data_IF_509456317297
#
_entry.id   IF_509456317297
#
_cell.length_a   1.000
_cell.length_b   1.000
_cell.length_c   1.000
_cell.angle_alpha   90.00
_cell.angle_beta   90.00
_cell.angle_gamma   90.00
#
_symmetry.space_group_name_H-M   'P 1'
#
loop_
_entity.id
_entity.type
_entity.pdbx_description
1 polymer ?
#
# COMPACT_ATOMS: atom_id res chain seq x y z
N UNK A 1 -4.00 -73.36 23.54
CA UNK A 1 -3.65 -72.93 25.40
C UNK A 1 -3.72 -71.56 24.44
N UNK A 2 -4.78 -70.62 24.97
CA UNK A 2 -5.56 -70.06 26.07
C UNK A 2 -4.33 -68.80 26.83
N UNK A 3 -4.88 -68.14 27.07
CA UNK A 3 -5.80 -67.51 27.26
C UNK A 3 -5.69 -65.46 26.73
N UNK A 4 -6.58 -65.10 26.52
CA UNK A 4 -7.32 -63.31 26.76
C UNK A 4 -6.51 -62.61 27.82
N UNK A 5 -6.20 -61.86 28.05
CA UNK A 5 -6.61 -60.89 28.74
C UNK A 5 -6.50 -58.99 28.01
N UNK A 6 -7.42 -58.58 28.41
CA UNK A 6 -8.26 -57.32 28.06
C UNK A 6 -7.55 -56.23 28.71
N UNK A 7 -6.48 -54.97 28.27
CA UNK A 7 -6.64 -54.03 29.01
C UNK A 7 -6.47 -52.58 27.83
N UNK A 8 -7.93 -51.64 27.75
CA UNK A 8 -8.17 -50.68 28.44
C UNK A 8 -7.71 -49.39 27.40
N UNK A 9 -8.23 -49.19 25.87
CA UNK A 9 -8.39 -47.68 25.99
C UNK A 9 -8.81 -46.98 27.11
N UNK A 10 -7.79 -46.01 27.07
CA UNK A 10 -7.73 -44.84 28.02
C UNK A 10 -7.20 -43.38 27.25
N UNK A 11 -8.31 -42.94 26.30
CA UNK A 11 -8.66 -41.51 25.63
C UNK A 11 -8.08 -40.42 26.85
N UNK A 12 -7.50 -39.87 27.16
CA UNK A 12 -7.62 -38.57 28.07
C UNK A 12 -7.12 -37.59 26.69
N UNK A 13 -8.51 -37.86 26.48
CA UNK A 13 -8.72 -36.32 25.96
C UNK A 13 -8.35 -35.06 27.12
N UNK A 14 -7.08 -34.40 27.16
CA UNK A 14 -6.62 -33.55 27.70
C UNK A 14 -7.47 -32.29 27.14
N UNK A 15 -8.80 -32.41 27.31
CA UNK A 15 -9.40 -30.67 26.91
C UNK A 15 -8.73 -29.94 27.71
N UNK A 16 -7.26 -29.46 27.49
CA UNK A 16 -7.15 -27.73 27.90
C UNK A 16 -8.09 -27.28 27.30
N UNK A 17 -8.35 -26.65 28.25
CA UNK A 17 -9.00 -25.02 27.75
C UNK A 17 -8.01 -24.29 27.84
N UNK A 18 -6.80 -24.41 26.35
CA UNK A 18 -6.21 -23.24 26.19
C UNK A 18 -7.81 -22.04 26.37
N UNK A 19 -7.49 -21.17 27.07
CA UNK A 19 -8.00 -20.06 27.07
C UNK A 19 -7.13 -18.98 25.66
N UNK A 20 -7.48 -19.15 24.29
CA UNK A 20 -6.96 -18.36 23.19
C UNK A 20 -7.27 -17.01 23.51
N UNK A 21 -5.81 -16.85 24.60
CA UNK A 21 -5.89 -15.33 24.75
C UNK A 21 -5.92 -15.03 23.00
N UNK A 22 -6.73 -13.65 23.36
CA UNK A 22 -6.67 -13.01 22.13
C UNK A 22 -5.72 -12.21 21.49
N UNK A 23 -4.86 -12.45 20.40
CA UNK A 23 -4.18 -12.30 19.77
C UNK A 23 -3.90 -10.51 20.02
N UNK A 24 -5.39 -9.81 19.73
CA UNK A 24 -5.93 -8.54 19.83
C UNK A 24 -5.41 -7.80 21.36
N UNK A 25 -5.56 -9.00 22.39
CA UNK A 25 -5.24 -8.42 23.73
C UNK A 25 -4.19 -8.70 23.97
N UNK A 26 -2.93 -8.92 23.55
CA UNK A 26 -1.31 -8.80 23.66
C UNK A 26 -1.21 -7.43 23.73
N UNK A 27 -0.11 -7.17 24.77
CA UNK A 27 0.40 -5.72 24.62
C UNK A 27 1.89 -6.06 23.06
N UNK A 28 2.38 -5.04 22.57
CA UNK A 28 2.78 -4.81 21.55
C UNK A 28 4.22 -5.41 21.44
N UNK A 29 4.98 -5.34 22.86
CA UNK A 29 5.93 -5.95 23.12
C UNK A 29 5.69 -7.93 23.88
N UNK A 30 4.59 -7.82 24.58
CA UNK A 30 4.72 -9.13 24.01
C UNK A 30 4.33 -9.78 23.07
N UNK A 31 2.87 -8.74 22.22
CA UNK A 31 3.24 -9.77 20.62
C UNK A 31 4.55 -9.90 19.76
N UNK A 32 5.60 -9.24 19.86
CA UNK A 32 6.55 -8.95 19.06
C UNK A 32 7.70 -10.33 19.98
N UNK A 33 7.88 -10.56 21.47
CA UNK A 33 8.10 -11.48 21.96
C UNK A 33 7.86 -13.35 21.54
N UNK A 34 6.57 -13.15 21.46
CA UNK A 34 5.86 -14.42 21.35
C UNK A 34 6.09 -14.55 19.51
N UNK A 35 6.20 -13.78 19.03
CA UNK A 35 7.02 -13.94 17.22
C UNK A 35 7.86 -14.69 17.44
N UNK A 36 9.23 -14.49 17.90
CA UNK A 36 10.50 -14.75 18.03
C UNK A 36 10.62 -16.81 18.90
N UNK A 37 9.45 -16.06 19.95
CA UNK A 37 9.59 -18.10 20.45
C UNK A 37 8.68 -18.79 19.53
N UNK A 38 7.48 -18.47 18.74
CA UNK A 38 7.12 -19.40 18.01
C UNK A 38 8.35 -19.40 16.79
N UNK A 39 8.87 -18.80 16.32
CA UNK A 39 9.75 -18.84 15.18
C UNK A 39 10.99 -19.84 15.61
N UNK A 40 11.90 -19.65 16.89
CA UNK A 40 12.28 -20.55 17.27
C UNK A 40 11.57 -22.09 17.76
N UNK A 41 10.74 -22.34 17.98
CA UNK A 41 9.95 -23.75 18.55
C UNK A 41 9.34 -24.27 17.17
N UNK A 42 9.48 -23.43 15.82
CA UNK A 42 9.03 -23.98 14.53
C UNK A 42 7.28 -24.07 15.01
N UNK A 43 6.63 -23.22 15.40
CA UNK A 43 5.03 -23.06 15.40
C UNK A 43 4.52 -22.53 14.19
N UNK A 44 4.38 -23.01 12.96
CA UNK A 44 3.65 -22.53 11.93
C UNK A 44 2.65 -22.23 11.65
N UNK A 45 1.99 -21.97 12.31
CA UNK A 45 0.22 -21.93 12.35
C UNK A 45 0.33 -20.61 13.49
N UNK A 46 0.91 -20.97 14.45
CA UNK A 46 1.01 -19.74 15.64
C UNK A 46 2.12 -18.62 14.88
N UNK A 47 3.15 -19.02 14.57
CA UNK A 47 3.43 -17.55 13.76
C UNK A 47 2.93 -16.82 12.65
N UNK A 48 2.38 -17.35 11.44
CA UNK A 48 1.15 -17.15 10.97
C UNK A 48 0.66 -16.02 11.41
N UNK A 49 -0.08 -16.36 12.25
CA UNK A 49 -1.23 -15.73 13.12
C UNK A 49 -0.75 -14.52 14.17
N UNK A 50 0.21 -14.56 14.44
CA UNK A 50 1.19 -13.54 15.26
C UNK A 50 1.74 -12.48 14.37
N UNK A 51 2.27 -12.89 13.37
CA UNK A 51 2.69 -12.02 12.00
C UNK A 51 1.65 -11.14 11.43
N UNK A 52 -0.08 -11.73 11.60
CA UNK A 52 -0.79 -11.35 10.84
C UNK A 52 -1.61 -10.25 12.07
N UNK A 53 -0.87 -9.87 13.14
CA UNK A 53 -1.34 -8.68 14.28
C UNK A 53 -0.41 -7.95 13.95
N UNK A 54 0.72 -8.64 13.83
CA UNK A 54 2.36 -7.43 13.91
C UNK A 54 1.70 -6.34 12.58
N UNK A 55 1.69 -7.44 11.35
CA UNK A 55 0.97 -6.73 10.07
C UNK A 55 -0.17 -5.69 10.55
N UNK A 56 -0.84 -5.77 11.31
CA UNK A 56 -2.80 -5.25 11.40
C UNK A 56 -1.89 -3.85 12.16
N UNK A 57 -1.29 -4.30 13.29
CA UNK A 57 -0.91 -2.94 14.11
C UNK A 57 0.20 -2.22 13.56
N UNK A 58 0.80 -2.55 12.79
CA UNK A 58 1.56 -1.79 11.79
C UNK A 58 2.81 -1.85 12.84
N UNK A 59 3.27 -2.84 13.64
CA UNK A 59 4.32 -2.81 14.54
C UNK A 59 5.87 -3.35 13.27
N UNK A 60 5.55 -3.69 12.06
CA UNK A 60 6.58 -4.27 11.23
C UNK A 60 7.85 -2.71 11.42
N UNK A 61 9.46 -3.13 11.69
CA UNK A 61 10.19 -2.08 11.15
C UNK A 61 9.94 -1.72 9.84
N UNK A 62 9.80 -1.74 8.85
CA UNK A 62 9.66 -1.62 7.68
C UNK A 62 8.40 -0.66 7.42
N UNK A 63 9.11 0.50 7.33
CA UNK A 63 7.46 1.52 7.08
C UNK A 63 7.10 1.19 5.56
N UNK A 64 5.29 0.35 5.34
CA UNK A 64 4.96 0.53 4.38
C UNK A 64 5.53 1.33 3.34
N UNK A 65 6.18 0.73 2.05
CA UNK A 65 6.20 1.76 1.43
C UNK A 65 5.42 2.67 0.84
N UNK A 66 5.12 4.16 1.27
CA UNK A 66 4.08 4.81 1.01
C UNK A 66 4.41 4.90 -0.23
N UNK A 67 3.63 4.05 -1.27
CA UNK A 67 3.76 4.13 -2.94
C UNK A 67 2.89 5.59 -3.15
N UNK A 68 3.92 6.63 -3.78
CA UNK A 68 3.26 7.87 -3.81
C UNK A 68 2.44 7.32 -5.60
N UNK A 69 1.45 7.58 -5.01
CA UNK A 69 0.35 6.90 -5.87
C UNK A 69 -1.00 8.16 -5.54
N UNK A 70 -1.92 8.23 -6.66
CA UNK A 70 -3.18 8.70 -6.28
C UNK A 70 -4.28 7.97 -7.03
N UNK A 71 -5.82 7.71 -6.64
CA UNK A 71 -6.62 7.30 -7.04
C UNK A 71 -7.51 8.61 -8.05
N UNK A 72 -8.11 7.11 -8.99
CA UNK A 72 -9.11 7.85 -9.71
C UNK A 72 -10.30 7.70 -9.89
N UNK A 73 -11.39 8.56 -10.14
CA UNK A 73 -12.54 8.10 -10.05
C UNK A 73 -12.79 6.89 -10.84
N UNK A 74 -13.82 5.80 -10.24
CA UNK A 74 -14.54 4.70 -10.63
C UNK A 74 -15.56 5.33 -11.85
N UNK A 75 -14.91 5.34 -13.07
CA UNK A 75 -15.48 6.40 -14.34
C UNK A 75 -15.40 5.53 -15.36
N UNK A 76 -16.13 5.45 -16.70
CA UNK A 76 -16.03 5.21 -18.20
C UNK A 76 -14.45 5.36 -18.54
N UNK A 77 -14.10 6.58 -18.13
CA UNK A 77 -13.04 7.34 -18.99
C UNK A 77 -11.86 6.98 -18.35
N UNK A 78 -11.88 6.78 -17.12
CA UNK A 78 -10.92 6.44 -15.89
C UNK A 78 -10.89 5.03 -16.31
N UNK A 79 -11.65 4.14 -16.25
CA UNK A 79 -11.25 2.64 -16.71
C UNK A 79 -10.72 2.28 -18.19
N UNK A 80 -10.34 3.28 -18.73
CA UNK A 80 -9.48 3.25 -19.76
C UNK A 80 -8.14 3.37 -19.72
N UNK A 81 -6.90 2.68 -19.26
CA UNK A 81 -5.51 2.56 -18.91
C UNK A 81 -4.78 4.19 -20.16
N UNK A 82 -5.21 3.94 -21.18
CA UNK A 82 -4.28 4.98 -22.20
C UNK A 82 -5.15 6.73 -21.73
N UNK A 83 -6.00 6.61 -21.36
CA UNK A 83 -6.55 8.01 -20.38
C UNK A 83 -5.95 8.28 -19.12
N UNK A 84 -6.34 7.20 -18.39
CA UNK A 84 -5.53 7.25 -17.11
C UNK A 84 -3.94 7.29 -17.33
N UNK A 85 -3.14 6.91 -18.08
CA UNK A 85 -1.83 7.15 -18.61
C UNK A 85 -1.62 8.40 -18.96
N UNK A 86 -2.47 9.61 -19.97
CA UNK A 86 -2.26 10.82 -20.24
C UNK A 86 -2.74 11.68 -19.11
N UNK A 87 -3.70 11.36 -18.10
CA UNK A 87 -3.89 12.57 -16.90
C UNK A 87 -2.52 12.53 -16.02
N UNK A 88 -2.51 11.14 -15.57
CA UNK A 88 -0.91 11.04 -14.73
C UNK A 88 -0.17 11.73 -15.48
N UNK A 89 0.19 11.90 -16.26
CA UNK A 89 1.68 12.39 -17.23
C UNK A 89 1.55 13.87 -16.79
N UNK A 90 0.31 14.47 -17.24
CA UNK A 90 0.20 15.82 -17.60
C UNK A 90 0.21 16.00 -15.70
N UNK A 91 -0.16 15.48 -14.89
CA UNK A 91 -0.97 16.31 -13.43
C UNK A 91 0.43 15.81 -12.88
N UNK A 92 0.93 14.66 -12.99
CA UNK A 92 2.46 14.16 -12.48
C UNK A 92 3.66 15.10 -13.09
N UNK A 93 3.18 15.77 -14.18
CA UNK A 93 4.29 16.87 -14.54
C UNK A 93 4.32 17.74 -13.63
N UNK A 94 3.01 18.60 -13.65
CA UNK A 94 3.04 19.89 -13.11
C UNK A 94 3.64 19.67 -11.63
N UNK A 95 2.73 18.85 -10.77
CA UNK A 95 3.29 18.22 -9.08
C UNK A 95 4.83 17.74 -9.21
N UNK A 96 5.57 17.59 -10.21
CA UNK A 96 7.36 17.66 -10.00
C UNK A 96 7.63 18.83 -10.47
N UNK A 97 7.09 19.52 -10.85
CA UNK A 97 7.82 21.18 -11.30
C UNK A 97 7.78 21.58 -9.76
N UNK A 98 6.49 21.51 -9.77
CA UNK A 98 6.04 22.31 -8.33
C UNK A 98 6.66 21.90 -7.13
N UNK A 99 6.96 20.62 -7.07
CA UNK A 99 8.05 19.68 -6.13
C UNK A 99 9.36 20.28 -5.91
N UNK A 100 9.99 20.43 -7.25
CA UNK A 100 11.16 20.76 -7.22
C UNK A 100 11.55 22.12 -7.25
N UNK A 101 10.45 23.06 -7.62
CA UNK A 101 10.11 24.25 -7.25
C UNK A 101 10.12 25.00 -5.67
N UNK A 102 9.30 23.95 -4.71
CA UNK A 102 9.32 23.72 -3.97
C UNK A 102 10.55 22.97 -2.54
N UNK A 103 11.38 22.33 -3.39
CA UNK A 103 12.41 21.83 -2.56
C UNK A 103 11.66 20.71 -2.54
N UNK A 104 10.24 19.78 -1.86
CA UNK A 104 9.29 19.31 -1.53
C UNK A 104 10.49 17.82 -1.93
N UNK A 105 10.72 16.87 -0.82
CA UNK A 105 10.83 15.68 -0.84
C UNK A 105 9.63 14.53 -0.52
N UNK A 106 8.43 14.85 -0.40
CA UNK A 106 7.59 13.68 0.03
C UNK A 106 6.94 13.43 -0.97
N UNK A 107 5.67 13.19 -1.11
CA UNK A 107 5.01 11.92 -2.31
C UNK A 107 4.19 13.50 -3.31
N UNK A 108 4.08 13.71 -4.37
CA UNK A 108 4.22 14.80 -5.25
C UNK A 108 2.95 14.94 -5.52
N UNK A 109 1.84 13.76 -5.39
CA UNK A 109 0.30 13.85 -4.93
C UNK A 109 -0.06 14.71 -4.01
N UNK A 110 0.61 14.54 -2.71
CA UNK A 110 0.12 15.45 -1.81
C UNK A 110 0.35 17.26 -1.94
N UNK A 111 1.05 17.56 -2.96
CA UNK A 111 1.01 18.69 -3.46
C UNK A 111 -0.27 19.87 -4.36
N UNK A 112 -1.08 18.42 -4.36
CA UNK A 112 -2.42 19.64 -5.19
C UNK A 112 -3.33 17.90 -5.32
N UNK A 113 -4.72 18.65 -6.07
CA UNK A 113 -5.63 17.37 -6.57
C UNK A 113 -5.85 16.92 -7.68
N UNK A 114 -6.29 16.10 -7.81
CA UNK A 114 -6.89 15.42 -9.35
C UNK A 114 -7.58 16.76 -9.82
N UNK A 115 -8.82 16.69 -9.19
CA UNK A 115 -10.16 17.55 -9.16
C UNK A 115 -9.60 18.70 -9.77
N UNK A 116 -8.46 19.95 -8.96
CA UNK A 116 -8.00 21.23 -9.42
C UNK A 116 -7.27 20.69 -10.69
N UNK A 117 -6.78 19.77 -11.05
CA UNK A 117 -5.85 19.84 -11.97
C UNK A 117 -6.94 19.39 -13.43
N UNK A 118 -8.13 18.59 -13.43
CA UNK A 118 -9.23 18.72 -14.65
C UNK A 118 -9.77 19.80 -14.44
N UNK A 119 -10.26 20.59 -13.33
CA UNK A 119 -11.13 22.01 -13.64
C UNK A 119 -10.17 23.06 -13.79
N UNK A 120 -8.85 22.92 -14.00
CA UNK A 120 -8.42 24.01 -14.87
C UNK A 120 -8.19 23.63 -16.10
N UNK A 121 -8.02 22.40 -16.93
CA UNK A 121 -7.70 22.00 -18.03
C UNK A 121 -8.97 21.96 -18.91
N UNK A 122 -9.62 21.15 -17.99
CA UNK A 122 -11.40 20.73 -19.30
C UNK A 122 -12.38 21.67 -18.54
N UNK A 123 -12.28 22.34 -17.51
CA UNK A 123 -13.70 23.30 -16.97
C UNK A 123 -14.52 22.18 -16.18
N UNK A 124 -13.99 20.99 -15.52
CA UNK A 124 -14.88 20.06 -15.24
C UNK A 124 -14.28 19.39 -13.79
N UNK A 125 -14.79 18.92 -12.69
CA UNK A 125 -14.32 17.76 -12.01
C UNK A 125 -13.94 16.28 -12.92
N UNK A 126 -12.81 15.38 -11.90
CA UNK A 126 -12.17 14.34 -12.79
C UNK A 126 -13.71 13.60 -12.58
N UNK A 127 -14.57 13.29 -11.88
CA UNK A 127 -15.62 12.78 -12.35
C UNK A 127 -16.65 12.48 -13.43
N UNK A 128 -16.55 13.90 -14.07
CA UNK A 128 -16.84 14.18 -14.81
C UNK A 128 -16.33 14.69 -16.27
N UNK A 129 -15.16 13.56 -16.50
CA UNK A 129 -14.27 14.06 -17.10
C UNK A 129 -14.93 13.05 -18.39
N UNK A 130 -14.75 12.92 -19.89
CA UNK A 130 -15.13 11.92 -21.24
C UNK A 130 -14.43 12.17 -21.91
N UNK A 131 -14.51 10.96 -22.92
CA UNK A 131 -13.97 10.86 -24.41
C UNK A 131 -13.46 11.71 -24.56
N UNK A 132 -14.38 12.63 -25.31
CA UNK A 132 -14.17 13.87 -25.78
C UNK A 132 -12.80 14.79 -24.98
N UNK A 133 -12.78 14.83 -24.04
CA UNK A 133 -11.35 15.69 -23.54
C UNK A 133 -10.06 15.14 -23.12
N UNK A 134 -9.92 13.93 -23.69
CA UNK A 134 -9.07 12.69 -23.42
C UNK A 134 -7.89 13.83 -24.35
N UNK A 135 -7.90 14.23 -25.91
CA UNK A 135 -7.17 14.88 -26.71
C UNK A 135 -6.35 16.06 -25.87
N UNK A 136 -7.66 16.63 -25.10
CA UNK A 136 -7.06 17.58 -24.19
C UNK A 136 -5.84 17.48 -23.07
N UNK A 137 -5.75 16.08 -22.20
CA UNK A 137 -5.04 15.43 -21.09
C UNK A 137 -3.42 15.05 -21.70
N UNK A 138 -4.12 14.16 -23.53
CA UNK A 138 -2.70 13.95 -24.24
C UNK A 138 -1.80 14.99 -24.96
N UNK A 139 -2.53 15.59 -25.16
CA UNK A 139 -1.46 17.28 -25.81
C UNK A 139 -0.60 17.81 -24.49
N UNK A 140 -1.54 17.79 -23.49
CA UNK A 140 -1.17 18.60 -22.90
C UNK A 140 0.19 18.40 -21.98
N UNK A 141 1.48 19.79 -22.26
CA UNK A 141 2.60 19.09 -21.83
C UNK A 141 3.31 17.73 -22.47
N UNK A 142 2.99 17.04 -23.62
CA UNK A 142 3.38 16.03 -23.75
C UNK A 142 5.22 16.03 -23.72
N UNK A 143 5.74 17.12 -25.09
CA UNK A 143 7.20 17.37 -25.10
C UNK A 143 7.58 17.27 -23.88
N UNK A 144 7.11 18.06 -22.76
CA UNK A 144 8.39 18.22 -21.69
C UNK A 144 8.14 17.07 -20.84
N UNK A 145 7.47 16.19 -20.92
CA UNK A 145 6.89 15.08 -19.94
C UNK A 145 8.25 14.11 -19.19
N UNK A 146 9.15 13.35 -20.26
CA UNK A 146 10.30 13.14 -20.33
C UNK A 146 11.33 13.94 -19.57
N UNK A 147 11.57 14.85 -19.95
CA UNK A 147 12.72 16.03 -19.82
C UNK A 147 12.72 16.78 -18.01
N UNK A 148 10.91 16.87 -17.89
CA UNK A 148 10.23 17.14 -16.53
C UNK A 148 10.59 16.05 -15.83
N UNK A 149 10.72 14.63 -15.88
CA UNK A 149 10.74 13.41 -15.40
C UNK A 149 12.20 13.15 -15.06
N UNK A 150 12.73 13.70 -15.73
CA UNK A 150 14.33 13.21 -15.81
C UNK A 150 15.07 14.33 -14.71
N UNK A 151 14.77 15.44 -14.91
CA UNK A 151 14.90 16.75 -14.03
C UNK A 151 14.58 16.49 -12.40
N UNK A 152 13.24 15.63 -12.37
CA UNK A 152 12.85 15.30 -11.20
C UNK A 152 13.69 14.58 -10.15
N UNK A 153 14.11 13.19 -11.19
CA UNK A 153 15.14 12.34 -10.67
C UNK A 153 16.12 12.58 -9.99
N UNK A 154 16.83 13.72 -10.63
CA UNK A 154 18.03 13.71 -10.50
C UNK A 154 18.03 14.86 -9.06
N UNK A 155 16.43 15.88 -9.20
CA UNK A 155 16.44 16.64 -7.65
C UNK A 155 16.05 15.54 -6.47
N UNK A 156 15.37 14.53 -6.69
CA UNK A 156 15.23 13.51 -5.66
C UNK A 156 16.25 12.80 -5.12
N UNK A 157 17.62 12.46 -6.23
CA UNK A 157 18.63 11.90 -5.86
C UNK A 157 19.48 13.20 -5.05
N UNK A 158 19.67 14.35 -5.74
CA UNK A 158 20.27 15.59 -5.17
C UNK A 158 20.36 16.13 -3.72
N UNK A 159 18.96 16.14 -3.49
CA UNK A 159 18.30 16.80 -2.40
C UNK A 159 17.46 15.95 -1.34
N UNK A 160 17.03 14.76 -1.95
CA UNK A 160 16.71 14.34 -1.09
C UNK A 160 16.58 12.81 -0.48
N UNK A 161 18.20 12.41 -1.35
CA UNK A 161 18.95 11.11 -0.57
C UNK A 161 18.16 9.61 -1.26
N UNK A 162 17.26 9.33 -2.16
CA UNK A 162 16.10 8.76 -2.90
C UNK A 162 16.43 8.67 -4.29
#
# INVERSE_FOLDING_TARGET
MNTSLKALAVFIALAGSAWAEDLQDLPDDTLLGEVVTATENGEEERLLDLMREVQARGLLMFPKPQTCTFSYPDTEFFGNEIFRGAVRWGFGTDLRELAMSQGFCGCIYDLGSLDAFTQERIGKAAQDATTSDFSVFRKYRRSDWSDVNERYQNFQLERCGS
#
